data_IF_982205627538
#
_entry.id   IF_982205627538
#
_cell.length_a   1.000
_cell.length_b   1.000
_cell.length_c   1.000
_cell.angle_alpha   90.00
_cell.angle_beta   90.00
_cell.angle_gamma   90.00
#
_symmetry.space_group_name_H-M   'P 1'
#
loop_
_entity.id
_entity.type
_entity.pdbx_description
1 polymer ?
#
# COMPACT_ATOMS: atom_id res chain seq x y z
N UNK A 1 -11.95 -31.88 30.63
CA UNK A 1 -12.25 -30.59 30.63
C UNK A 1 -13.37 -30.38 29.77
N UNK A 2 -14.43 -29.59 30.10
CA UNK A 2 -15.85 -29.54 29.72
C UNK A 2 -15.29 -28.07 28.63
N UNK A 3 -15.55 -28.35 27.31
CA UNK A 3 -15.48 -27.04 26.27
C UNK A 3 -16.79 -26.14 26.86
N UNK A 4 -16.10 -24.65 26.85
CA UNK A 4 -16.83 -23.26 27.66
C UNK A 4 -18.23 -23.59 26.47
N UNK A 5 -19.29 -23.50 26.87
CA UNK A 5 -20.50 -23.16 25.73
C UNK A 5 -21.21 -22.19 26.20
N UNK A 6 -21.56 -21.68 25.16
CA UNK A 6 -22.32 -20.25 24.58
C UNK A 6 -23.78 -20.93 24.55
N UNK A 7 -24.62 -19.65 24.79
CA UNK A 7 -26.12 -20.04 24.33
C UNK A 7 -26.99 -18.76 23.47
N UNK A 8 -26.86 -18.79 21.82
CA UNK A 8 -27.78 -18.60 21.00
C UNK A 8 -29.13 -18.62 21.16
N UNK A 9 -29.87 -17.15 21.23
CA UNK A 9 -31.57 -17.12 21.04
C UNK A 9 -31.35 -16.07 20.23
N UNK A 10 -32.52 -16.00 19.39
CA UNK A 10 -33.38 -15.36 18.66
C UNK A 10 -34.29 -14.19 19.27
N UNK A 11 -34.22 -13.13 19.05
CA UNK A 11 -34.84 -12.40 20.19
C UNK A 11 -35.97 -11.21 18.98
N UNK A 12 -37.12 -11.14 19.23
CA UNK A 12 -37.88 -10.13 18.81
C UNK A 12 -37.89 -8.71 19.80
N UNK A 13 -37.76 -7.72 18.90
CA UNK A 13 -36.74 -6.44 19.04
C UNK A 13 -37.58 -5.33 20.03
N UNK A 14 -39.07 -6.12 19.95
CA UNK A 14 -40.12 -4.51 20.20
C UNK A 14 -40.32 -5.00 21.72
N UNK A 15 -40.36 -5.05 22.41
CA UNK A 15 -40.48 -5.24 24.09
C UNK A 15 -39.82 -6.09 25.20
N UNK A 16 -38.57 -6.17 24.98
CA UNK A 16 -37.39 -6.90 25.51
C UNK A 16 -37.27 -6.29 26.98
N UNK A 17 -37.77 -6.35 28.25
CA UNK A 17 -36.66 -6.32 29.65
C UNK A 17 -35.88 -7.24 29.24
N UNK A 18 -35.01 -6.74 29.83
CA UNK A 18 -33.13 -7.04 30.28
C UNK A 18 -33.37 -7.70 31.53
N UNK A 19 -32.50 -8.84 32.04
CA UNK A 19 -32.50 -9.20 33.64
C UNK A 19 -31.89 -8.28 34.36
N UNK A 20 -32.32 -8.19 35.26
CA UNK A 20 -31.80 -7.30 36.29
C UNK A 20 -30.23 -7.43 37.24
N UNK A 21 -29.80 -8.41 36.62
CA UNK A 21 -28.17 -8.52 37.01
C UNK A 21 -27.23 -8.92 35.74
N UNK A 22 -25.82 -8.20 36.24
CA UNK A 22 -24.65 -8.56 35.11
C UNK A 22 -24.80 -9.79 34.03
N UNK A 23 -24.79 -9.72 32.97
CA UNK A 23 -24.70 -10.45 31.86
C UNK A 23 -23.35 -11.57 31.76
N UNK A 24 -22.50 -10.71 33.01
CA UNK A 24 -21.20 -11.79 32.52
C UNK A 24 -20.91 -12.47 34.02
N UNK A 25 -21.44 -12.20 34.91
CA UNK A 25 -20.88 -12.67 36.28
C UNK A 25 -22.45 -12.80 37.43
N UNK A 26 -23.35 -12.36 37.22
CA UNK A 26 -24.43 -12.35 38.04
C UNK A 26 -24.56 -11.06 38.80
N UNK A 27 -23.46 -10.97 39.09
CA UNK A 27 -23.44 -9.43 40.01
C UNK A 27 -24.67 -7.80 39.97
N UNK A 28 -25.21 -7.35 41.29
CA UNK A 28 -25.86 -6.49 40.58
C UNK A 28 -25.33 -5.09 39.08
N UNK A 29 -26.15 -4.86 38.56
CA UNK A 29 -25.07 -4.21 37.68
C UNK A 29 -25.21 -2.45 38.23
N UNK A 30 -24.20 -1.87 36.86
CA UNK A 30 -24.35 -0.80 37.92
C UNK A 30 -24.33 0.00 36.40
N UNK A 31 -24.43 -0.54 35.03
CA UNK A 31 -24.41 0.17 33.87
C UNK A 31 -24.53 -0.41 32.60
N UNK A 32 -25.25 -0.20 31.61
CA UNK A 32 -25.89 -0.88 30.50
C UNK A 32 -24.75 -0.79 29.32
N UNK A 33 -24.73 -1.69 28.50
CA UNK A 33 -24.23 -1.45 27.20
C UNK A 33 -25.13 -1.80 26.34
N UNK A 34 -25.47 -1.44 24.52
CA UNK A 34 -26.53 -1.33 24.42
C UNK A 34 -25.59 -2.44 22.82
N UNK A 35 -26.13 -3.24 22.69
CA UNK A 35 -26.08 -4.69 21.37
C UNK A 35 -27.18 -4.75 20.88
N UNK A 36 -27.13 -4.27 19.54
CA UNK A 36 -28.39 -3.66 18.35
C UNK A 36 -29.41 -3.02 18.82
N UNK A 37 -30.52 -3.23 19.53
CA UNK A 37 -31.63 -2.55 20.29
C UNK A 37 -31.63 -3.07 21.51
N UNK A 38 -31.01 -4.04 22.64
CA UNK A 38 -31.30 -4.45 23.56
C UNK A 38 -30.46 -3.45 24.32
N UNK A 39 -30.26 -3.25 25.70
CA UNK A 39 -29.82 -2.95 26.56
C UNK A 39 -29.49 -3.46 27.65
N UNK A 40 -28.09 -4.27 27.47
CA UNK A 40 -27.25 -5.68 28.35
C UNK A 40 -26.98 -5.00 29.85
N UNK A 41 -27.17 -5.31 31.46
CA UNK A 41 -26.80 -5.03 32.31
C UNK A 41 -25.10 -5.32 32.26
N UNK A 42 -24.61 -4.76 33.00
CA UNK A 42 -22.89 -5.09 33.78
C UNK A 42 -23.02 -4.68 34.78
N UNK A 43 -21.90 -4.90 35.21
CA UNK A 43 -21.32 -4.07 37.04
C UNK A 43 -20.04 -3.89 36.31
N UNK A 44 -19.39 -3.03 37.21
CA UNK A 44 -18.55 -1.58 37.12
C UNK A 44 -17.06 -2.72 36.52
N UNK A 45 -16.85 -3.80 37.57
CA UNK A 45 -15.55 -4.89 37.13
C UNK A 45 -15.72 -5.55 35.71
N UNK A 46 -16.62 -6.04 35.40
CA UNK A 46 -17.37 -6.43 33.65
C UNK A 46 -17.00 -5.58 33.01
N UNK A 47 -17.61 -4.49 33.29
CA UNK A 47 -17.22 -3.33 32.12
C UNK A 47 -16.12 -2.58 31.74
N UNK A 48 -15.54 -2.50 33.12
CA UNK A 48 -14.26 -2.41 32.98
C UNK A 48 -13.29 -3.11 32.40
N UNK A 49 -13.04 -4.66 32.05
CA UNK A 49 -12.71 -6.03 31.43
C UNK A 49 -13.14 -5.88 29.97
N UNK A 50 -14.13 -5.63 29.43
CA UNK A 50 -14.85 -5.40 28.36
C UNK A 50 -14.01 -3.73 27.54
N UNK A 51 -14.06 -2.62 28.28
CA UNK A 51 -13.20 -1.79 27.84
C UNK A 51 -11.78 -1.83 28.26
N UNK A 52 -11.25 -2.50 28.80
CA UNK A 52 -9.84 -2.44 28.50
C UNK A 52 -9.51 -3.90 27.47
N UNK A 53 -10.76 -4.48 27.01
CA UNK A 53 -10.18 -5.13 25.78
C UNK A 53 -10.47 -4.44 24.39
N UNK A 54 -11.40 -3.82 24.22
CA UNK A 54 -11.80 -2.67 23.30
C UNK A 54 -10.55 -1.92 22.90
N UNK A 55 -9.81 -1.27 24.26
CA UNK A 55 -8.51 -0.73 23.76
C UNK A 55 -7.72 -1.30 23.62
N UNK A 56 -7.01 -2.27 24.04
CA UNK A 56 -5.86 -3.22 23.54
C UNK A 56 -6.04 -3.50 22.17
N UNK A 57 -7.44 -4.09 21.78
CA UNK A 57 -7.76 -4.04 20.12
C UNK A 57 -7.17 -3.16 19.52
N UNK A 58 -8.04 -1.34 19.80
CA UNK A 58 -7.08 -0.53 19.63
C UNK A 58 -6.29 -0.25 19.38
N UNK A 59 -5.40 -0.12 20.18
CA UNK A 59 -4.13 -0.05 20.48
C UNK A 59 -3.24 -1.45 19.48
N UNK A 60 -3.37 -2.16 19.69
CA UNK A 60 -3.16 -3.22 18.43
C UNK A 60 -3.39 -2.89 16.93
N UNK A 61 -4.17 -2.41 16.48
CA UNK A 61 -4.55 -2.05 15.72
C UNK A 61 -3.70 -0.91 14.71
N UNK A 62 -3.77 0.28 15.60
CA UNK A 62 -3.11 1.49 15.31
C UNK A 62 -1.81 1.46 15.48
N UNK A 63 -1.38 0.55 16.63
CA UNK A 63 0.58 -0.30 16.78
C UNK A 63 0.37 -0.99 15.21
N UNK A 64 -0.34 -1.74 14.86
CA UNK A 64 -0.19 -2.67 13.66
C UNK A 64 -0.03 -1.34 12.24
N UNK A 65 -1.23 -0.57 12.28
CA UNK A 65 -1.04 1.07 11.37
C UNK A 65 0.50 1.27 11.00
N UNK A 66 0.57 2.26 12.83
CA UNK A 66 2.37 2.61 13.03
C UNK A 66 3.75 1.88 12.34
N UNK A 67 3.57 0.39 12.42
CA UNK A 67 4.73 -0.46 12.12
C UNK A 67 4.80 -0.68 10.77
N UNK A 68 3.34 -1.20 10.13
CA UNK A 68 3.32 -1.09 8.75
C UNK A 68 3.64 -0.08 7.88
N UNK A 69 3.31 1.08 8.55
CA UNK A 69 4.04 2.79 7.69
C UNK A 69 5.25 2.99 7.68
N UNK A 70 5.35 2.97 9.19
CA UNK A 70 7.37 2.50 9.62
C UNK A 70 8.35 1.80 8.64
N UNK A 71 8.02 0.85 8.52
CA UNK A 71 8.42 0.02 7.76
C UNK A 71 8.60 0.09 6.37
N UNK A 72 7.35 0.33 5.94
CA UNK A 72 7.56 0.55 4.21
C UNK A 72 8.39 1.76 3.98
N UNK A 73 8.56 2.77 4.80
CA UNK A 73 9.63 4.00 4.32
C UNK A 73 10.68 3.81 4.70
N UNK A 74 10.86 2.89 6.04
CA UNK A 74 12.46 3.24 6.47
C UNK A 74 13.19 1.49 5.96
N UNK A 75 12.26 0.90 5.49
CA UNK A 75 12.68 -0.58 4.86
C UNK A 75 13.27 -0.07 3.46
N UNK A 76 13.33 0.33 2.35
CA UNK A 76 14.01 0.42 1.75
C UNK A 76 15.13 1.48 1.49
N UNK A 77 15.42 2.15 2.67
CA UNK A 77 16.53 2.44 2.83
C UNK A 77 17.46 1.95 3.75
N UNK A 78 17.02 1.09 4.68
CA UNK A 78 18.20 0.08 5.21
C UNK A 78 17.79 -1.09 4.67
N UNK A 79 17.85 -1.49 3.62
CA UNK A 79 17.91 -2.64 2.90
C UNK A 79 17.60 -2.32 1.67
N UNK A 80 18.11 -1.23 0.95
CA UNK A 80 18.05 -1.50 -0.40
C UNK A 80 17.88 -2.18 -1.46
N UNK A 81 18.83 -3.04 -1.49
CA UNK A 81 18.80 -4.30 -2.51
C UNK A 81 17.86 -5.38 -1.89
N UNK A 82 16.74 -5.31 -0.96
CA UNK A 82 15.64 -6.02 -1.28
C UNK A 82 14.70 -6.01 -2.59
N UNK A 83 14.75 -7.29 -2.96
CA UNK A 83 13.29 -7.27 -3.82
C UNK A 83 11.67 -7.00 -3.24
N UNK A 84 11.08 -6.10 -4.26
CA UNK A 84 9.95 -6.17 -3.87
C UNK A 84 9.20 -6.88 -2.84
N UNK A 85 9.06 -8.52 -3.33
CA UNK A 85 8.71 -9.63 -2.45
C UNK A 85 9.05 -9.26 -1.23
N UNK A 86 10.81 -9.13 -1.03
CA UNK A 86 10.94 -9.15 0.43
C UNK A 86 10.74 -8.36 0.94
N UNK A 87 10.47 -7.17 0.49
CA UNK A 87 9.79 -5.58 0.76
C UNK A 87 8.68 -5.83 1.72
N UNK A 88 7.65 -6.20 0.54
CA UNK A 88 6.06 -6.54 1.14
C UNK A 88 5.97 -7.63 1.85
N UNK A 89 7.09 -8.43 2.03
CA UNK A 89 7.04 -9.64 2.97
C UNK A 89 6.95 -9.12 4.53
N UNK A 90 8.04 -8.81 4.73
CA UNK A 90 8.98 -7.85 5.60
C UNK A 90 7.34 -6.72 6.10
N UNK A 91 7.37 -5.82 5.51
CA UNK A 91 6.24 -4.96 5.91
C UNK A 91 4.77 -5.83 6.52
N UNK A 92 4.41 -6.29 5.98
CA UNK A 92 3.33 -7.63 6.42
C UNK A 92 3.88 -7.80 7.45
N UNK A 93 4.31 -8.91 7.45
CA UNK A 93 4.85 -9.76 8.45
C UNK A 93 5.01 -8.95 10.14
N UNK A 94 5.73 -7.28 10.12
CA UNK A 94 5.61 -6.42 10.80
C UNK A 94 4.32 -6.15 11.66
N UNK A 95 3.06 -5.97 10.30
CA UNK A 95 1.77 -5.39 10.70
C UNK A 95 1.41 -6.44 11.49
N UNK A 96 1.36 -7.53 11.07
CA UNK A 96 0.75 -8.55 11.85
C UNK A 96 1.57 -8.64 12.97
N UNK A 97 2.45 -8.27 13.56
CA UNK A 97 3.15 -8.94 15.16
C UNK A 97 2.32 -8.10 15.96
N UNK A 98 2.28 -6.97 15.98
CA UNK A 98 0.83 -6.24 16.99
C UNK A 98 -0.61 -7.04 17.27
N UNK A 99 -0.97 -7.95 16.00
CA UNK A 99 -2.55 -8.61 16.16
C UNK A 99 -1.71 -9.83 16.33
N UNK A 100 -1.09 -10.23 16.27
CA UNK A 100 -0.37 -12.04 17.18
C UNK A 100 -0.70 -12.07 18.72
N UNK A 101 0.27 -11.02 19.13
CA UNK A 101 -0.10 -10.61 20.99
C UNK A 101 -1.69 -10.39 21.12
N UNK A 102 -2.39 -9.82 19.95
CA UNK A 102 -3.94 -9.51 20.58
C UNK A 102 -4.47 -11.05 19.97
N UNK A 103 -4.39 -11.70 19.53
CA UNK A 103 -4.77 -12.99 19.36
C UNK A 103 -4.41 -14.35 20.47
N UNK A 104 -3.33 -14.00 21.23
CA UNK A 104 -3.47 -14.55 22.04
C UNK A 104 -4.35 -15.09 23.32
N UNK A 105 -4.75 -16.36 23.33
CA UNK A 105 -6.13 -16.68 24.71
C UNK A 105 -5.97 -15.79 25.34
N UNK A 106 -6.99 -15.64 25.69
CA UNK A 106 -7.15 -15.04 26.97
C UNK A 106 -8.37 -15.71 28.19
N UNK A 107 -7.55 -16.14 29.07
CA UNK A 107 -8.95 -17.05 29.93
C UNK A 107 -9.61 -15.59 30.88
N UNK A 108 -11.10 -15.69 30.91
CA UNK A 108 -11.82 -15.32 31.72
C UNK A 108 -11.29 -15.40 33.46
N UNK A 109 -11.26 -14.12 34.26
CA UNK A 109 -10.71 -14.55 35.18
C UNK A 109 -11.86 -15.05 36.41
N UNK A 110 -11.51 -15.55 37.27
CA UNK A 110 -12.59 -16.72 38.23
C UNK A 110 -13.70 -16.10 38.63
N UNK A 111 -14.69 -16.76 38.16
CA UNK A 111 -16.17 -16.06 38.56
C UNK A 111 -16.99 -15.18 37.34
N UNK A 112 -15.83 -15.01 36.01
CA UNK A 112 -16.70 -14.18 35.13
C UNK A 112 -17.07 -15.61 33.86
N UNK A 113 -17.87 -14.61 33.10
CA UNK A 113 -18.49 -16.03 32.07
C UNK A 113 -17.45 -15.88 30.96
N UNK A 114 -17.00 -14.11 30.64
CA UNK A 114 -16.20 -13.67 29.55
C UNK A 114 -15.04 -12.99 29.44
N UNK A 115 -14.10 -12.83 29.15
CA UNK A 115 -12.62 -12.16 28.96
C UNK A 115 -12.79 -10.65 28.66
N UNK A 116 -13.77 -10.97 27.82
CA UNK A 116 -14.34 -9.60 26.88
C UNK A 116 -15.15 -9.11 27.09
N UNK A 117 -16.48 -9.46 25.77
CA UNK A 117 -18.28 -9.41 25.89
C UNK A 117 -18.51 -10.56 26.38
N UNK A 118 -19.56 -10.44 27.33
CA UNK A 118 -20.50 -11.34 27.65
C UNK A 118 -22.01 -11.83 26.81
N UNK A 119 -22.23 -10.57 26.22
CA UNK A 119 -23.19 -10.86 24.71
C UNK A 119 -22.92 -9.95 23.50
N UNK A 120 -23.17 -10.76 22.63
CA UNK A 120 -22.71 -10.20 21.28
C UNK A 120 -23.85 -10.61 20.19
N UNK A 121 -23.89 -10.35 19.12
CA UNK A 121 -24.94 -10.63 18.08
C UNK A 121 -24.35 -11.00 16.96
N UNK A 122 -24.64 -12.44 16.06
CA UNK A 122 -23.98 -13.32 15.33
C UNK A 122 -24.78 -12.88 13.89
N UNK A 123 -23.98 -13.58 13.11
CA UNK A 123 -24.24 -12.39 11.57
C UNK A 123 -25.87 -13.23 11.27
N UNK A 124 -26.15 -14.13 11.89
CA UNK A 124 -27.63 -14.00 11.54
C UNK A 124 -28.18 -14.01 12.50
N UNK A 125 -27.95 -12.78 13.21
CA UNK A 125 -29.06 -11.61 13.63
C UNK A 125 -29.42 -12.46 15.31
N UNK A 126 -28.73 -13.67 15.45
CA UNK A 126 -29.14 -14.10 16.83
C UNK A 126 -28.18 -13.92 17.94
N UNK A 127 -28.26 -13.77 19.29
CA UNK A 127 -27.77 -12.93 20.31
C UNK A 127 -27.30 -14.28 20.79
N UNK A 128 -25.67 -14.06 20.98
CA UNK A 128 -24.63 -15.13 21.97
C UNK A 128 -24.75 -14.56 23.09
N UNK A 129 -24.68 -15.39 24.48
CA UNK A 129 -24.55 -14.57 25.50
C UNK A 129 -23.72 -15.67 26.09
N UNK A 130 -22.31 -15.56 27.05
CA UNK A 130 -21.58 -16.35 27.56
C UNK A 130 -22.06 -16.54 29.49
N UNK A 131 -23.15 -16.27 29.72
CA UNK A 131 -23.16 -16.77 30.93
C UNK A 131 -24.73 -17.80 30.81
N UNK A 132 -24.35 -19.13 30.97
CA UNK A 132 -25.50 -19.53 30.79
C UNK A 132 -26.90 -19.12 31.50
N UNK A 133 -26.95 -18.79 32.72
CA UNK A 133 -27.82 -18.05 33.42
C UNK A 133 -29.07 -16.86 33.24
N UNK A 134 -28.11 -15.74 32.19
CA UNK A 134 -28.09 -14.51 32.01
C UNK A 134 -29.35 -15.00 30.35
N UNK A 135 -28.47 -16.30 29.82
CA UNK A 135 -29.41 -16.45 28.57
C UNK A 135 -30.54 -17.02 28.80
N UNK A 136 -30.40 -18.22 29.99
CA UNK A 136 -31.98 -18.70 30.46
C UNK A 136 -33.15 -17.72 30.67
N UNK A 137 -32.52 -16.53 31.21
CA UNK A 137 -33.55 -15.21 32.14
C UNK A 137 -33.96 -14.64 30.71
N UNK A 138 -33.26 -14.34 29.92
CA UNK A 138 -33.67 -13.22 29.01
C UNK A 138 -34.20 -14.58 27.74
N UNK A 139 -34.00 -15.79 27.47
CA UNK A 139 -34.73 -16.58 26.99
C UNK A 139 -36.52 -16.73 27.32
N UNK A 140 -36.68 -17.21 28.89
CA UNK A 140 -37.71 -17.18 29.57
C UNK A 140 -38.53 -16.04 29.18
N UNK A 141 -38.00 -14.96 29.37
CA UNK A 141 -39.00 -13.37 29.24
C UNK A 141 -39.21 -13.42 27.76
N UNK A 142 -38.75 -13.38 26.59
CA UNK A 142 -38.64 -13.31 25.68
C UNK A 142 -39.60 -13.99 24.85
N UNK A 143 -39.77 -15.33 25.57
CA UNK A 143 -40.29 -16.72 24.95
C UNK A 143 -39.44 -17.42 23.73
N UNK A 144 -38.55 -17.21 23.57
CA UNK A 144 -37.11 -17.56 23.03
C UNK A 144 -36.76 -18.91 22.99
N UNK A 145 -36.41 -19.35 21.76
CA UNK A 145 -35.50 -20.95 21.39
C UNK A 145 -34.29 -20.66 22.11
N UNK A 146 -33.33 -21.19 23.05
CA UNK A 146 -32.14 -21.61 23.58
C UNK A 146 -31.54 -22.84 22.70
N UNK A 147 -30.48 -22.57 21.71
CA UNK A 147 -29.36 -23.07 21.49
C UNK A 147 -28.03 -23.07 22.08
N UNK A 148 -27.44 -24.42 22.59
CA UNK A 148 -26.05 -24.18 22.69
C UNK A 148 -25.11 -24.56 21.84
N UNK A 149 -24.41 -23.59 21.63
CA UNK A 149 -23.44 -23.54 20.93
C UNK A 149 -21.73 -23.31 21.46
N UNK A 150 -20.97 -24.19 20.98
CA UNK A 150 -20.19 -23.93 20.75
C UNK A 150 -19.09 -22.43 21.12
N UNK A 151 -18.34 -22.34 22.14
CA UNK A 151 -18.01 -20.84 22.06
C UNK A 151 -17.33 -20.20 21.26
N UNK A 152 -17.43 -19.50 20.69
CA UNK A 152 -16.67 -18.50 19.85
C UNK A 152 -16.69 -17.30 19.59
N UNK A 153 -15.51 -16.98 20.75
CA UNK A 153 -16.16 -15.10 21.06
C UNK A 153 -15.33 -14.62 19.54
N UNK A 154 -16.21 -13.20 19.21
CA UNK A 154 -16.16 -12.74 17.83
C UNK A 154 -14.11 -11.75 18.28
N UNK A 155 -13.29 -12.71 18.09
CA UNK A 155 -11.61 -12.49 17.97
C UNK A 155 -11.13 -11.31 17.08
N UNK A 156 -11.47 -11.28 16.08
CA UNK A 156 -11.33 -10.00 15.28
C UNK A 156 -11.99 -8.83 14.62
N UNK A 157 -12.44 -8.11 15.26
CA UNK A 157 -13.30 -6.90 14.17
C UNK A 157 -12.15 -6.71 13.07
N UNK A 158 -13.51 -6.62 11.90
CA UNK A 158 -12.73 -6.56 10.76
C UNK A 158 -11.61 -5.15 10.68
N UNK A 159 -11.99 -4.14 11.09
CA UNK A 159 -11.38 -2.93 11.32
C UNK A 159 -9.42 -3.15 11.91
N UNK A 160 -9.80 -4.21 12.07
CA UNK A 160 -7.99 -4.58 12.80
C UNK A 160 -7.11 -4.93 11.88
N UNK A 161 -7.65 -4.93 10.11
CA UNK A 161 -7.34 -5.84 9.12
C UNK A 161 -6.94 -4.35 8.43
N UNK A 162 -7.08 -3.14 8.81
CA UNK A 162 -6.63 -2.13 8.39
C UNK A 162 -4.87 -1.77 8.20
N UNK A 163 -4.15 -2.17 9.29
CA UNK A 163 -2.95 -2.28 9.36
C UNK A 163 -2.46 -3.00 8.37
N UNK A 164 -2.56 -4.23 7.88
CA UNK A 164 -1.97 -5.22 7.00
C UNK A 164 -2.96 -4.36 5.54
N UNK A 165 -3.90 -3.86 5.67
CA UNK A 165 -4.07 -3.14 4.63
C UNK A 165 -3.40 -1.94 3.86
N UNK A 166 -2.64 -1.41 5.23
CA UNK A 166 -1.81 -0.30 4.85
C UNK A 166 -0.82 -0.91 4.25
N UNK A 167 -0.17 -1.83 4.85
CA UNK A 167 1.14 -3.19 4.42
C UNK A 167 0.74 -2.86 3.15
N UNK A 168 -0.43 -4.15 2.35
CA UNK A 168 -0.73 -4.37 1.12
C UNK A 168 -0.60 -3.12 0.12
N UNK A 169 -0.75 -1.88 0.25
CA UNK A 169 -0.43 -0.48 -0.58
C UNK A 169 0.72 0.17 -0.02
N UNK A 170 0.79 0.42 1.23
CA UNK A 170 2.25 1.08 1.33
C UNK A 170 3.98 0.46 1.03
N UNK A 171 3.72 -0.92 1.50
CA UNK A 171 4.94 -1.35 0.75
C UNK A 171 5.31 -1.39 -0.55
N UNK A 172 4.24 -1.32 -1.64
CA UNK A 172 4.71 -1.27 -2.46
C UNK A 172 5.18 0.02 -3.33
N UNK A 173 4.38 1.21 -2.96
CA UNK A 173 4.24 2.45 -2.97
C UNK A 173 5.88 3.00 -1.90
N UNK A 174 6.01 2.71 -1.20
CA UNK A 174 7.19 3.04 -0.95
C UNK A 174 8.40 2.53 -1.31
N UNK A 175 8.46 1.49 -1.76
CA UNK A 175 9.33 0.54 -2.72
C UNK A 175 9.50 1.21 -3.78
N UNK A 176 8.47 1.46 -5.17
CA UNK A 176 8.32 2.07 -6.11
C UNK A 176 9.20 3.35 -6.01
N UNK A 177 8.42 4.11 -4.76
CA UNK A 177 9.11 5.68 -4.88
C UNK A 177 10.56 5.76 -4.18
N UNK A 178 11.24 4.78 -3.98
CA UNK A 178 12.67 4.68 -3.27
C UNK A 178 13.63 3.49 -4.78
N UNK A 179 12.92 2.99 -5.64
CA UNK A 179 13.26 2.26 -6.73
C UNK A 179 12.91 2.58 -8.09
N UNK A 180 13.77 4.04 -8.01
CA UNK A 180 12.97 5.01 -9.30
C UNK A 180 13.47 4.38 -10.61
N UNK A 181 12.93 4.71 -11.56
CA UNK A 181 12.80 3.87 -12.69
C UNK A 181 14.19 4.65 -13.78
N UNK A 182 15.08 4.02 -14.31
CA UNK A 182 15.69 4.53 -15.08
C UNK A 182 15.49 3.97 -16.03
N UNK A 183 15.56 4.52 -17.77
CA UNK A 183 15.44 4.24 -18.91
C UNK A 183 16.71 4.32 -19.67
N UNK A 184 17.17 3.32 -19.96
CA UNK A 184 18.56 3.02 -20.62
C UNK A 184 18.48 2.64 -22.05
N UNK A 185 19.29 3.78 -22.78
CA UNK A 185 19.63 3.73 -24.21
C UNK A 185 20.62 3.02 -24.64
N UNK A 186 20.43 2.34 -26.10
CA UNK A 186 21.77 1.90 -26.35
C UNK A 186 21.54 2.63 -28.05
N UNK A 187 22.74 4.22 -27.79
CA UNK A 187 22.62 4.73 -29.25
C UNK A 187 23.91 3.96 -29.88
N UNK A 188 24.83 3.09 -29.94
CA UNK A 188 25.59 2.78 -30.82
C UNK A 188 24.82 2.04 -31.12
N UNK A 189 26.23 1.69 -32.50
CA UNK A 189 26.07 0.40 -33.50
C UNK A 189 26.47 -0.95 -32.66
N UNK A 190 26.67 -1.01 -31.77
CA UNK A 190 27.40 -2.54 -31.34
C UNK A 190 26.04 -2.48 -30.04
N UNK A 191 25.89 -4.03 -29.70
CA UNK A 191 25.27 -4.47 -28.05
C UNK A 191 26.36 -4.17 -27.28
N UNK A 192 25.41 -3.25 -26.53
CA UNK A 192 26.33 -3.12 -24.81
C UNK A 192 25.50 -3.47 -23.47
N UNK A 193 26.77 -3.85 -23.01
CA UNK A 193 26.55 -4.88 -21.74
C UNK A 193 26.47 -3.64 -20.61
N UNK A 194 25.42 -3.66 -20.22
CA UNK A 194 25.19 -2.57 -18.99
C UNK A 194 25.40 -3.03 -17.09
N UNK A 195 26.25 -2.29 -16.90
CA UNK A 195 26.54 -2.85 -15.06
C UNK A 195 25.92 -1.24 -14.34
N UNK A 196 26.10 -2.16 -12.87
CA UNK A 196 25.67 -0.92 -12.47
C UNK A 196 26.43 -1.40 -10.67
N UNK A 197 27.20 -0.22 -10.43
CA UNK A 197 27.87 -0.72 -9.31
C UNK A 197 29.05 -2.06 -9.29
N UNK A 198 29.41 -1.78 -10.75
CA UNK A 198 30.14 -3.08 -11.09
C UNK A 198 29.35 -4.71 -11.76
N UNK A 199 28.24 -4.05 -11.25
CA UNK A 199 27.21 -5.71 -11.48
C UNK A 199 26.33 -5.60 -12.93
N UNK A 200 26.96 -6.66 -13.38
CA UNK A 200 26.27 -7.23 -15.03
C UNK A 200 24.54 -7.03 -14.17
N UNK A 201 23.64 -6.03 -15.19
CA UNK A 201 22.11 -5.97 -15.00
C UNK A 201 21.41 -6.75 -16.41
N UNK A 202 22.07 -5.99 -17.60
CA UNK A 202 21.06 -6.61 -18.67
C UNK A 202 22.20 -6.53 -20.09
N UNK A 203 21.95 -6.86 -20.98
CA UNK A 203 22.76 -6.31 -22.40
C UNK A 203 21.50 -5.90 -23.30
N UNK A 204 21.84 -4.44 -23.83
CA UNK A 204 20.57 -3.80 -25.08
C UNK A 204 21.36 -4.07 -26.38
N UNK A 205 20.18 -3.95 -27.08
CA UNK A 205 20.40 -4.10 -28.89
C UNK A 205 20.95 -2.43 -28.84
N UNK A 206 20.94 -2.45 -29.82
CA UNK A 206 21.03 -0.68 -30.32
C UNK A 206 19.74 -0.51 -30.91
N UNK A 207 19.50 0.57 -30.20
CA UNK A 207 18.08 1.70 -30.49
C UNK A 207 18.09 3.03 -30.96
N UNK A 208 19.38 3.54 -31.94
CA UNK A 208 19.39 5.12 -32.28
C UNK A 208 17.96 5.50 -32.96
N UNK A 209 16.93 4.65 -33.30
CA UNK A 209 15.80 5.38 -34.34
C UNK A 209 14.61 5.74 -32.79
N UNK A 210 13.62 6.68 -33.36
CA UNK A 210 12.67 6.87 -32.39
C UNK A 210 11.63 5.69 -32.11
N UNK A 211 11.59 5.11 -31.25
CA UNK A 211 10.19 3.77 -31.31
C UNK A 211 10.06 4.23 -29.61
N UNK A 212 8.93 4.01 -29.54
CA UNK A 212 8.04 3.62 -27.49
C UNK A 212 9.18 2.57 -27.13
N UNK A 213 9.31 1.48 -27.94
CA UNK A 213 10.27 0.40 -27.16
C UNK A 213 11.59 0.56 -27.14
N UNK A 214 11.95 1.56 -27.41
CA UNK A 214 13.80 1.95 -27.60
C UNK A 214 14.16 1.77 -25.91
N UNK A 215 15.46 0.95 -26.05
CA UNK A 215 15.97 0.48 -24.72
C UNK A 215 15.44 -0.51 -23.77
N UNK A 216 15.60 -0.12 -22.62
CA UNK A 216 14.79 -0.85 -21.77
C UNK A 216 14.78 -0.67 -19.84
N UNK A 217 14.26 -0.42 -19.26
CA UNK A 217 14.15 0.11 -18.10
C UNK A 217 14.56 -0.99 -16.74
N UNK A 218 15.11 -0.18 -15.98
CA UNK A 218 15.91 -0.90 -14.90
C UNK A 218 15.30 0.11 -13.61
N UNK A 219 14.75 -0.96 -12.52
CA UNK A 219 14.39 -0.40 -11.14
C UNK A 219 15.65 -0.70 -10.52
N UNK A 220 15.97 0.18 -9.56
CA UNK A 220 17.78 0.53 -8.79
C UNK A 220 17.19 1.28 -7.74
N UNK A 221 17.85 1.56 -6.30
CA UNK A 221 18.00 2.11 -5.22
C UNK A 221 18.02 3.44 -5.70
N UNK A 222 17.61 3.98 -4.92
CA UNK A 222 18.08 5.48 -4.94
C UNK A 222 19.32 6.14 -4.01
N UNK A 223 19.76 7.14 -4.27
CA UNK A 223 21.22 7.18 -3.98
C UNK A 223 22.12 7.29 -4.97
N UNK A 224 23.76 7.60 -4.78
CA UNK A 224 24.45 7.21 -5.15
C UNK A 224 25.08 6.01 -6.13
N UNK A 225 25.05 6.02 -7.66
CA UNK A 225 25.93 4.63 -8.14
C UNK A 225 26.35 4.90 -8.86
N UNK A 226 26.94 3.83 -9.93
CA UNK A 226 27.87 3.77 -11.14
C UNK A 226 27.33 3.11 -11.83
N UNK A 227 27.02 3.71 -13.18
CA UNK A 227 26.40 3.32 -14.21
C UNK A 227 27.57 2.71 -14.96
N UNK A 228 27.27 1.93 -15.13
CA UNK A 228 28.80 1.09 -16.71
C UNK A 228 27.88 0.58 -17.58
N UNK A 229 28.26 0.64 -19.18
CA UNK A 229 28.46 0.21 -20.67
C UNK A 229 29.59 -0.23 -20.83
N UNK A 230 29.92 -2.05 -21.53
CA UNK A 230 30.71 -1.92 -21.56
C UNK A 230 30.59 -2.16 -23.80
N UNK A 231 30.73 -2.25 -24.48
CA UNK A 231 31.20 -2.94 -25.76
C UNK A 231 31.38 -4.71 -25.80
N UNK A 232 31.13 -4.91 -27.01
CA UNK A 232 31.51 -6.12 -27.52
C UNK A 232 32.97 -6.02 -27.45
N UNK A 233 34.15 -5.01 -27.84
CA UNK A 233 35.02 -4.83 -27.94
C UNK A 233 36.09 -4.43 -26.38
N UNK A 234 34.96 -4.95 -25.66
CA UNK A 234 35.84 -4.54 -23.94
C UNK A 234 35.93 -3.01 -23.89
N UNK A 235 35.04 -2.09 -24.79
CA UNK A 235 35.60 -0.45 -24.09
C UNK A 235 34.47 -0.28 -23.83
N UNK A 236 34.97 0.21 -21.87
CA UNK A 236 34.26 0.47 -20.94
C UNK A 236 33.67 1.85 -20.90
N UNK A 237 32.87 2.43 -20.46
CA UNK A 237 32.32 3.55 -20.31
C UNK A 237 31.71 3.80 -18.84
N UNK A 238 31.96 4.58 -17.88
CA UNK A 238 31.37 5.08 -16.68
C UNK A 238 30.78 6.23 -16.25
N UNK A 239 29.97 6.09 -15.28
CA UNK A 239 29.16 7.43 -15.05
C UNK A 239 28.80 7.06 -14.06
N UNK A 240 29.29 8.10 -13.07
CA UNK A 240 28.46 8.79 -11.71
C UNK A 240 27.07 8.99 -11.66
N UNK A 241 26.36 8.30 -11.26
CA UNK A 241 24.75 9.19 -11.25
C UNK A 241 23.97 9.23 -9.96
N UNK A 242 23.17 10.19 -9.42
CA UNK A 242 22.50 10.10 -8.37
C UNK A 242 20.94 10.26 -8.80
N UNK A 243 20.54 9.21 -8.40
CA UNK A 243 19.23 8.36 -8.52
C UNK A 243 18.33 8.91 -7.64
N UNK A 244 17.13 10.66 -8.02
CA UNK A 244 16.43 10.68 -6.89
C UNK A 244 15.31 9.87 -6.81
N UNK A 245 14.40 10.21 -5.45
CA UNK A 245 13.22 8.95 -5.83
C UNK A 245 12.40 9.71 -5.91
N UNK A 246 11.36 9.16 -6.20
CA UNK A 246 10.32 9.41 -7.42
C UNK A 246 10.51 10.53 -8.48
N UNK A 247 11.49 10.31 -9.42
CA UNK A 247 12.23 10.76 -10.51
C UNK A 247 11.91 9.28 -11.51
N UNK A 248 11.87 10.40 -12.71
CA UNK A 248 12.49 9.22 -13.73
C UNK A 248 13.58 9.56 -14.63
N UNK A 249 14.65 8.67 -14.88
CA UNK A 249 15.77 8.86 -15.17
C UNK A 249 16.40 8.46 -16.57
N UNK A 250 16.81 9.13 -17.25
CA UNK A 250 17.58 8.74 -18.62
C UNK A 250 18.94 8.19 -18.95
N UNK A 251 19.37 7.13 -19.07
CA UNK A 251 21.14 7.07 -19.29
C UNK A 251 21.54 6.30 -20.44
N UNK A 252 21.67 7.54 -21.41
CA UNK A 252 22.31 7.13 -22.93
C UNK A 252 24.10 7.05 -22.62
N UNK A 253 24.28 5.58 -22.48
CA UNK A 253 26.01 6.25 -22.73
C UNK A 253 26.74 6.27 -24.22
N UNK A 254 25.89 6.28 -25.21
CA UNK A 254 26.08 6.72 -26.41
C UNK A 254 25.76 8.25 -27.12
N UNK A 255 25.19 8.79 -25.89
CA UNK A 255 24.97 10.00 -26.18
C UNK A 255 25.80 11.25 -26.52
N UNK A 256 26.54 11.26 -26.78
CA UNK A 256 27.76 12.95 -27.24
C UNK A 256 27.12 13.14 -28.65
N UNK A 257 26.45 12.46 -30.00
CA UNK A 257 26.45 12.97 -30.99
C UNK A 257 25.05 13.41 -30.92
N UNK A 258 24.21 12.82 -29.97
CA UNK A 258 22.32 12.79 -29.65
C UNK A 258 22.02 13.87 -28.93
N UNK A 259 20.60 14.70 -29.18
CA UNK A 259 20.13 15.46 -28.43
C UNK A 259 19.57 14.94 -28.14
N UNK A 260 18.76 15.19 -26.86
CA UNK A 260 17.03 14.82 -26.14
C UNK A 260 16.08 16.39 -25.93
N UNK A 261 15.30 16.11 -25.59
CA UNK A 261 14.30 17.38 -25.37
C UNK A 261 12.95 16.77 -24.73
N UNK A 262 12.38 17.27 -24.32
CA UNK A 262 10.58 17.14 -23.59
C UNK A 262 9.85 17.94 -24.65
N UNK A 263 8.53 17.00 -25.66
CA UNK A 263 7.84 18.07 -26.05
C UNK A 263 6.70 17.80 -25.86
N UNK A 264 6.21 18.94 -25.45
CA UNK A 264 4.93 19.13 -24.61
C UNK A 264 3.77 19.68 -25.30
N UNK A 265 2.72 19.12 -25.16
CA UNK A 265 1.81 18.94 -26.49
C UNK A 265 0.42 19.56 -25.49
N UNK A 266 -0.21 20.49 -25.56
CA UNK A 266 -1.68 20.56 -24.87
C UNK A 266 -2.89 20.83 -25.49
N UNK A 267 -3.78 19.70 -24.87
CA UNK A 267 -4.99 19.71 -25.45
C UNK A 267 -6.41 20.31 -24.95
N UNK A 268 -7.65 20.18 -25.87
CA UNK A 268 -8.55 20.93 -25.24
C UNK A 268 -8.80 22.66 -24.97
N UNK A 269 -8.83 22.71 -23.82
CA UNK A 269 -9.20 23.99 -23.59
C UNK A 269 -8.22 24.62 -23.44
N UNK A 270 -6.74 23.99 -22.58
CA UNK A 270 -5.68 24.34 -22.28
C UNK A 270 -4.85 25.06 -23.53
N UNK A 271 -5.47 25.32 -24.75
CA UNK A 271 -4.59 25.81 -25.88
C UNK A 271 -4.37 27.39 -25.88
N UNK A 272 -3.14 27.14 -25.23
CA UNK A 272 -1.90 28.26 -25.44
C UNK A 272 -1.26 28.23 -26.52
N UNK A 273 -0.72 29.17 -26.81
CA UNK A 273 0.16 29.38 -27.90
C UNK A 273 1.09 28.03 -27.61
N UNK A 274 1.66 27.15 -28.82
CA UNK A 274 2.80 26.57 -28.75
C UNK A 274 2.79 24.93 -28.77
N UNK A 275 3.83 23.81 -29.46
CA UNK A 275 4.51 23.07 -28.61
C UNK A 275 5.49 23.55 -28.07
N UNK A 276 5.90 23.02 -26.46
CA UNK A 276 6.98 23.33 -25.78
C UNK A 276 8.13 22.77 -25.68
N UNK A 277 9.16 23.02 -25.82
CA UNK A 277 10.38 22.52 -26.32
C UNK A 277 11.56 22.40 -25.31
N UNK A 278 11.63 21.65 -24.52
CA UNK A 278 12.28 21.75 -23.43
C UNK A 278 13.69 20.78 -23.40
N UNK A 279 14.43 21.56 -23.71
CA UNK A 279 16.20 20.50 -23.80
C UNK A 279 16.71 19.95 -22.62
N UNK A 280 16.71 19.03 -22.89
CA UNK A 280 17.84 18.05 -21.71
C UNK A 280 18.74 18.60 -21.60
N UNK A 281 19.52 19.90 -20.40
CA UNK A 281 20.53 19.88 -20.54
C UNK A 281 21.55 19.13 -19.56
N UNK A 282 22.70 18.37 -19.79
CA UNK A 282 23.60 17.94 -19.14
C UNK A 282 24.99 17.16 -20.03
N UNK A 283 26.06 16.97 -19.57
CA UNK A 283 27.04 16.60 -20.47
C UNK A 283 27.28 14.89 -19.82
N UNK A 284 26.98 14.59 -19.08
CA UNK A 284 27.30 13.65 -18.07
C UNK A 284 26.36 12.02 -18.98
N UNK A 285 25.72 11.93 -20.16
CA UNK A 285 25.19 10.67 -20.28
C UNK A 285 24.26 10.20 -19.49
N UNK A 286 23.82 10.41 -18.57
CA UNK A 286 22.64 10.85 -17.76
C UNK A 286 21.83 11.62 -17.24
N UNK A 287 20.23 11.89 -16.74
CA UNK A 287 19.76 12.78 -16.85
C UNK A 287 18.38 12.66 -15.73
N UNK A 288 18.40 13.67 -15.13
CA UNK A 288 17.13 13.63 -14.10
C UNK A 288 16.17 14.33 -14.80
N UNK A 289 14.93 13.07 -15.14
CA UNK A 289 13.84 14.01 -15.96
C UNK A 289 12.91 15.15 -15.18
N UNK A 290 13.16 16.33 -15.47
CA UNK A 290 12.03 17.35 -14.79
C UNK A 290 10.39 17.59 -14.59
N UNK A 291 10.38 16.32 -15.61
CA UNK A 291 8.62 15.86 -15.76
C UNK A 291 8.71 14.22 -15.81
N UNK A 292 7.49 13.99 -15.82
CA UNK A 292 6.97 12.86 -16.08
C UNK A 292 6.88 12.74 -17.67
N UNK A 293 7.20 11.71 -17.71
CA UNK A 293 7.43 11.47 -19.65
C UNK A 293 5.94 10.56 -19.91
N UNK A 294 5.07 10.93 -20.45
CA UNK A 294 3.74 10.22 -21.02
C UNK A 294 4.36 9.25 -22.08
N UNK A 295 5.05 10.02 -23.09
CA UNK A 295 5.62 9.04 -24.70
C UNK A 295 7.12 8.64 -24.43
N UNK A 296 7.36 7.96 -24.85
CA UNK A 296 9.24 7.77 -24.70
C UNK A 296 9.26 7.52 -26.35
N UNK A 297 10.23 8.55 -26.99
CA UNK A 297 10.72 8.61 -28.40
C UNK A 297 9.52 8.08 -29.43
N UNK A 298 8.44 9.20 -29.23
CA UNK A 298 7.53 9.19 -30.50
C UNK A 298 7.37 10.58 -30.42
N UNK A 299 6.47 11.06 -31.22
CA UNK A 299 5.68 12.47 -31.14
C UNK A 299 4.45 12.41 -30.63
N UNK A 300 4.12 13.29 -29.87
CA UNK A 300 2.90 13.22 -28.89
C UNK A 300 1.60 13.37 -29.85
N UNK A 301 0.42 12.83 -30.37
CA UNK A 301 -0.45 12.84 -30.92
C UNK A 301 -0.91 14.51 -31.49
N UNK A 302 -1.57 14.33 -33.01
CA UNK A 302 -1.64 15.64 -33.24
C UNK A 302 -2.93 16.36 -32.70
N UNK A 303 -2.46 17.50 -31.89
CA UNK A 303 -3.88 17.85 -31.36
C UNK A 303 -5.44 18.16 -32.65
N UNK A 304 -6.06 17.45 -32.03
CA UNK A 304 -7.50 17.34 -32.74
C UNK A 304 -7.87 19.08 -33.14
N UNK A 305 -8.29 19.13 -34.13
CA UNK A 305 -9.11 20.69 -34.11
C UNK A 305 -10.18 20.95 -32.67
N UNK A 306 -9.68 22.28 -32.06
CA UNK A 306 -10.59 22.45 -30.82
C UNK A 306 -12.09 21.85 -30.91
N UNK A 307 -12.44 20.95 -30.05
CA UNK A 307 -13.65 20.48 -29.84
C UNK A 307 -13.36 20.70 -28.12
N UNK A 308 -14.40 21.67 -28.01
CA UNK A 308 -14.97 22.57 -27.26
C UNK A 308 -15.14 21.46 -26.04
N UNK A 309 -15.60 20.31 -26.18
CA UNK A 309 -16.05 19.40 -25.59
C UNK A 309 -15.46 17.97 -24.47
N UNK A 310 -14.00 18.62 -25.30
CA UNK A 310 -12.69 17.66 -24.26
C UNK A 310 -12.72 18.45 -22.86
N UNK A 311 -11.99 17.86 -22.07
CA UNK A 311 -11.67 19.11 -20.70
C UNK A 311 -10.32 19.39 -20.83
N UNK A 312 -9.60 18.93 -22.22
CA UNK A 312 -7.96 18.99 -22.09
C UNK A 312 -7.07 18.33 -21.36
N UNK A 313 -5.78 18.98 -21.26
CA UNK A 313 -4.61 17.95 -20.82
C UNK A 313 -3.47 18.36 -21.74
N UNK A 314 -1.96 18.48 -20.32
CA UNK A 314 -0.79 18.50 -21.51
C UNK A 314 -0.29 16.68 -21.23
N UNK A 315 0.57 16.61 -22.80
CA UNK A 315 1.08 15.39 -22.69
C UNK A 315 2.20 15.61 -23.02
N UNK A 316 3.21 14.75 -22.33
CA UNK A 316 5.06 15.35 -22.28
C UNK A 316 5.90 14.06 -23.07
N UNK A 317 5.78 14.12 -24.21
CA UNK A 317 7.05 13.16 -24.93
C UNK A 317 8.74 13.61 -24.66
N UNK A 318 9.07 12.36 -24.58
CA UNK A 318 10.65 12.53 -24.48
C UNK A 318 10.94 11.86 -25.74
N UNK A 319 11.91 13.07 -26.95
CA UNK A 319 12.08 12.97 -28.43
C UNK A 319 13.61 13.06 -28.16
N UNK A 320 14.13 12.30 -29.16
CA UNK A 320 15.82 12.26 -29.45
C UNK A 320 15.68 12.54 -31.31
N UNK A 321 17.10 13.13 -31.02
CA UNK A 321 17.82 13.12 -32.61
C UNK A 321 19.21 13.01 -32.70
N UNK A 322 20.20 13.38 -33.50
CA UNK A 322 21.32 13.36 -33.54
C UNK A 322 21.26 14.68 -33.95
N UNK A 323 22.47 15.51 -32.78
CA UNK A 323 22.23 16.94 -32.88
C UNK A 323 22.35 17.68 -33.83
N UNK A 324 22.73 17.61 -35.43
CA UNK A 324 22.71 17.92 -35.91
C UNK A 324 21.19 17.92 -36.97
N UNK A 325 20.66 17.37 -36.64
CA UNK A 325 18.85 16.92 -36.80
C UNK A 325 17.89 17.68 -36.23
N UNK A 326 18.73 17.84 -34.72
CA UNK A 326 17.50 18.17 -33.47
C UNK A 326 17.24 19.31 -33.93
N UNK A 327 15.60 19.98 -33.60
CA UNK A 327 14.95 21.35 -33.69
C UNK A 327 16.32 21.88 -33.11
N UNK A 328 16.44 23.62 -33.40
CA UNK A 328 17.60 24.52 -33.42
C UNK A 328 17.38 24.78 -31.46
N UNK A 329 15.80 24.67 -31.38
CA UNK A 329 15.09 25.05 -29.63
C UNK A 329 15.78 23.91 -28.91
N UNK A 330 15.73 22.78 -29.43
CA UNK A 330 16.52 21.09 -28.72
C UNK A 330 17.77 21.03 -28.15
N UNK A 331 18.85 21.96 -28.89
CA UNK A 331 19.93 22.07 -28.97
C UNK A 331 20.36 22.47 -27.48
N UNK A 332 21.50 22.23 -26.79
CA UNK A 332 22.38 22.77 -25.71
C UNK A 332 22.74 23.96 -25.72
#
# INVERSE_FOLDING_TARGET
MTQPSMRALRLDPASLVTPDFCACCGAPPASSERVGELIVPYCVRCLRHASAATTRSLAAGLSSCLVAFCLALALPLAWPSASLGAHCAVVLAGSLLPLSLRAWPRRPEPGHAAAERAVWRLADGRLACAEPRFATALATQAVAEVESLPRAEPRFPSWLLVGPLVAAIGAPAGWLFHHPLVRVLNLTEERLNIDVDGRPVLSLEPSSAESPTAGAEIRMPSGSHELGSTTADGRRVTTRAALQSGAIHLFAPGSPKHCFWLEETRYGREQGEGEGLVPLTGEARFWVLPRQVDTWFAPNPRPATPDARSSGGLLVALRQAPCALAPPEARP
#
